data_IF_204656676788
#
_entry.id   IF_204656676788
#
_cell.length_a   1.000
_cell.length_b   1.000
_cell.length_c   1.000
_cell.angle_alpha   90.00
_cell.angle_beta   90.00
_cell.angle_gamma   90.00
#
_symmetry.space_group_name_H-M   'P 1'
#
loop_
_entity.id
_entity.type
_entity.pdbx_description
1 polymer ?
#
# COMPACT_ATOMS: atom_id res chain seq x y z
N UNK A 1 7.70 18.34 0.06
CA UNK A 1 6.88 17.09 -1.10
C UNK A 1 7.42 15.45 0.21
N UNK A 2 6.72 14.71 0.13
CA UNK A 2 6.60 13.48 0.59
C UNK A 2 7.41 12.82 0.01
N UNK A 3 8.34 11.51 0.73
CA UNK A 3 9.18 10.41 0.27
C UNK A 3 8.19 9.54 -0.60
N UNK A 4 8.82 9.27 -1.66
CA UNK A 4 7.90 7.51 -2.14
C UNK A 4 7.89 6.75 -1.12
N UNK A 5 8.46 6.39 -0.25
CA UNK A 5 7.56 4.93 0.18
C UNK A 5 6.56 5.41 1.49
N UNK A 6 6.98 7.28 2.03
CA UNK A 6 5.80 7.77 2.93
C UNK A 6 3.87 7.73 2.02
N UNK A 7 4.72 7.93 0.53
CA UNK A 7 3.31 8.21 -0.23
C UNK A 7 2.50 7.08 -0.39
N UNK A 8 3.65 5.69 -0.46
CA UNK A 8 2.78 4.38 -0.78
C UNK A 8 1.58 3.76 0.32
N UNK A 9 2.99 4.31 1.78
CA UNK A 9 1.85 3.87 2.90
C UNK A 9 0.90 4.56 3.20
N UNK A 10 1.16 5.72 2.92
CA UNK A 10 -0.47 6.94 2.60
C UNK A 10 -1.53 6.46 1.88
N UNK A 11 -1.24 5.93 0.62
CA UNK A 11 -2.11 5.50 0.06
C UNK A 11 -2.29 4.40 0.25
N UNK A 12 -2.25 3.27 0.70
CA UNK A 12 -2.52 1.98 1.30
C UNK A 12 -3.48 2.24 2.59
N UNK A 13 -2.67 2.98 3.19
CA UNK A 13 -3.85 3.32 4.58
C UNK A 13 -5.04 4.15 4.12
N UNK A 14 -5.16 4.65 2.75
CA UNK A 14 -6.57 5.40 2.06
C UNK A 14 -7.24 4.50 1.86
N UNK A 15 -6.17 3.58 1.22
CA UNK A 15 -7.75 2.67 0.36
C UNK A 15 -8.05 1.63 1.70
N UNK A 16 -7.47 1.58 2.82
CA UNK A 16 -8.31 1.03 4.13
C UNK A 16 -9.16 1.46 4.65
N UNK A 17 -8.57 2.76 5.10
CA UNK A 17 -10.15 3.50 4.95
C UNK A 17 -11.51 3.72 4.13
N UNK A 18 -10.92 3.61 3.26
CA UNK A 18 -11.92 3.97 2.28
C UNK A 18 -12.80 2.28 2.14
N UNK A 19 -12.13 1.64 1.99
CA UNK A 19 -12.80 0.14 1.09
C UNK A 19 -13.25 -0.89 2.18
N UNK A 20 -12.25 -0.87 3.49
CA UNK A 20 -12.25 -1.47 4.83
C UNK A 20 -11.42 -2.76 4.21
N UNK A 21 -11.30 -3.82 4.73
CA UNK A 21 -10.92 -4.88 4.77
C UNK A 21 -12.23 -6.32 4.39
N UNK A 22 -11.69 -7.06 3.83
CA UNK A 22 -12.34 -8.20 3.33
C UNK A 22 -12.44 -9.11 4.41
N UNK A 23 -13.29 -10.42 3.95
CA UNK A 23 -13.87 -11.05 5.38
C UNK A 23 -12.94 -12.01 5.83
N UNK A 24 -11.27 -11.68 5.57
CA UNK A 24 -10.52 -12.25 6.40
C UNK A 24 -10.02 -11.20 7.66
N UNK A 25 -10.31 -10.00 7.07
CA UNK A 25 -9.81 -8.96 8.24
C UNK A 25 -8.75 -8.41 8.06
N UNK A 26 -7.74 -9.02 6.25
CA UNK A 26 -6.58 -8.57 6.72
C UNK A 26 -6.03 -8.20 4.94
N UNK A 27 -6.78 -8.08 4.06
CA UNK A 27 -6.72 -7.95 2.67
C UNK A 27 -7.94 -6.50 2.60
N UNK A 28 -7.26 -5.84 1.69
CA UNK A 28 -7.98 -4.56 1.32
C UNK A 28 -9.02 -5.01 0.46
N UNK A 29 -10.53 -4.74 0.36
CA UNK A 29 -11.33 -5.17 -0.38
C UNK A 29 -12.02 -4.30 -0.79
N UNK A 30 -10.58 -4.34 -2.06
CA UNK A 30 -10.68 -3.96 -3.22
C UNK A 30 -9.93 -4.61 -4.19
N UNK A 31 -9.73 -4.05 -5.70
CA UNK A 31 -8.50 -4.82 -6.85
C UNK A 31 -8.24 -3.71 -7.06
N UNK A 32 -6.98 -3.79 -7.43
CA UNK A 32 -6.20 -2.41 -8.33
C UNK A 32 -5.26 -3.20 -8.76
N UNK A 33 -4.75 -2.68 -10.00
CA UNK A 33 -3.59 -2.66 -10.94
C UNK A 33 -2.44 -1.78 -10.38
N UNK A 34 -1.04 -2.51 -10.70
CA UNK A 34 0.12 -1.51 -9.83
C UNK A 34 -0.50 -0.08 -10.85
N UNK A 35 -0.63 -0.15 -11.76
CA UNK A 35 -0.93 1.29 -12.47
C UNK A 35 -2.35 2.57 -11.85
N UNK A 36 -3.07 1.54 -10.72
CA UNK A 36 -3.87 2.09 -10.62
C UNK A 36 -3.52 2.86 -9.13
N UNK A 37 -3.04 2.01 -8.44
CA UNK A 37 -2.13 1.78 -7.38
C UNK A 37 -1.14 3.33 -7.18
N UNK A 38 -0.43 3.23 -8.28
CA UNK A 38 0.31 4.27 -8.42
C UNK A 38 0.02 6.19 -8.38
N UNK A 39 -1.11 5.65 -9.33
CA UNK A 39 -2.10 6.52 -9.53
C UNK A 39 -2.97 7.72 -8.06
N UNK A 40 -3.43 6.93 -7.56
CA UNK A 40 -3.45 7.09 -5.97
C UNK A 40 -2.32 7.59 -5.46
N UNK A 41 -1.47 7.04 -5.80
CA UNK A 41 0.03 7.23 -4.86
C UNK A 41 0.76 8.52 -5.25
N UNK A 42 0.23 8.84 -6.47
CA UNK A 42 0.80 9.90 -7.30
C UNK A 42 2.44 9.81 -7.54
N UNK A 43 2.39 8.19 -7.64
CA UNK A 43 3.91 8.29 -8.47
C UNK A 43 4.25 7.37 -9.49
N UNK A 44 5.28 7.39 -10.23
CA UNK A 44 4.84 6.42 -11.64
C UNK A 44 4.66 4.82 -11.09
N UNK A 45 4.54 3.93 -12.31
CA UNK A 45 4.42 2.66 -11.71
C UNK A 45 5.70 1.57 -11.94
N UNK A 46 6.68 2.12 -12.24
CA UNK A 46 8.05 1.51 -12.16
C UNK A 46 8.63 1.93 -10.38
N UNK A 47 8.18 3.02 -9.70
CA UNK A 47 8.58 3.28 -8.80
C UNK A 47 7.28 2.52 -7.74
N UNK A 48 6.27 2.32 -8.22
CA UNK A 48 5.34 1.85 -7.35
C UNK A 48 5.60 0.38 -7.08
N UNK A 49 5.58 -0.23 -8.10
CA UNK A 49 6.01 -1.96 -8.31
C UNK A 49 7.48 -2.09 -7.05
N UNK A 50 8.29 -1.07 -7.98
CA UNK A 50 9.94 -1.17 -6.94
C UNK A 50 9.38 -1.01 -5.20
N UNK A 51 8.54 -0.20 -4.89
CA UNK A 51 8.19 0.31 -3.47
C UNK A 51 7.74 -0.92 -3.16
N UNK A 52 6.36 -1.31 -3.67
CA UNK A 52 5.84 -2.59 -3.12
C UNK A 52 6.24 -3.91 -2.88
N UNK A 53 7.22 -4.22 -3.53
CA UNK A 53 8.26 -5.09 -3.39
C UNK A 53 8.79 -4.94 -2.05
N UNK A 54 9.84 -3.70 -1.72
CA UNK A 54 10.05 -3.67 -1.01
C UNK A 54 9.54 -3.85 0.77
N UNK A 55 8.41 -3.07 0.44
CA UNK A 55 7.29 -3.43 1.61
C UNK A 55 7.39 -4.97 1.58
N UNK A 56 7.00 -5.68 0.82
CA UNK A 56 6.93 -6.70 0.99
C UNK A 56 7.73 -7.42 1.76
N UNK A 57 9.32 -7.32 1.13
CA UNK A 57 9.70 -8.06 1.92
C UNK A 57 10.37 -7.83 3.36
N UNK A 58 9.81 -6.21 3.60
CA UNK A 58 9.96 -5.98 5.42
C UNK A 58 8.67 -6.66 6.06
N UNK A 59 8.37 -7.28 5.15
CA UNK A 59 6.85 -8.02 5.71
C UNK A 59 5.38 -6.99 6.29
N UNK A 60 5.43 -5.94 6.01
CA UNK A 60 4.07 -5.19 5.74
C UNK A 60 3.06 -5.39 5.65
N UNK A 61 3.55 -6.17 4.10
CA UNK A 61 2.14 -6.24 2.96
C UNK A 61 2.53 -7.47 2.64
N UNK A 62 1.67 -8.34 2.10
CA UNK A 62 1.85 -9.27 1.19
C UNK A 62 0.39 -8.93 -0.32
N UNK A 63 1.19 -9.12 -1.58
CA UNK A 63 0.41 -8.93 -2.57
C UNK A 63 0.51 -10.46 -3.41
N UNK A 64 -1.14 -10.44 -3.99
CA UNK A 64 -1.90 -11.76 -4.38
C UNK A 64 -2.04 -11.41 -5.73
N UNK A 65 -1.35 -10.91 -6.56
CA UNK A 65 -2.33 -10.27 -8.06
C UNK A 65 -2.52 -8.99 -7.86
N UNK A 66 -4.27 -8.67 -8.04
CA UNK A 66 -4.45 -7.06 -7.68
C UNK A 66 -4.86 -7.07 -5.84
N UNK A 67 -4.42 -7.85 -5.16
CA UNK A 67 -4.89 -7.83 -3.93
C UNK A 67 -3.87 -7.37 -3.00
N UNK A 68 -4.02 -7.42 -2.04
CA UNK A 68 -2.88 -6.53 -0.82
C UNK A 68 -3.72 -6.90 0.48
N UNK A 69 -2.71 -7.53 0.71
CA UNK A 69 -2.95 -8.18 2.38
C UNK A 69 -2.20 -7.18 3.37
N UNK A 70 -2.58 -6.36 4.31
CA UNK A 70 -2.41 -5.80 5.55
C UNK A 70 -1.24 -6.48 5.97
N UNK A 71 -0.23 -6.46 6.81
CA UNK A 71 0.33 -7.49 7.84
C UNK A 71 0.55 -6.44 8.81
N UNK A 72 1.22 -5.23 8.74
CA UNK A 72 1.48 -4.63 9.77
C UNK A 72 1.15 -2.73 9.38
N UNK A 73 0.54 -2.81 9.98
CA UNK A 73 -0.78 -1.31 9.56
C UNK A 73 -0.56 -0.07 10.97
N UNK A 74 0.26 -0.38 12.19
CA UNK A 74 1.48 0.35 12.85
C UNK A 74 2.48 0.91 11.43
N UNK A 75 2.97 0.17 11.50
CA UNK A 75 4.45 0.63 10.66
C UNK A 75 4.15 1.24 9.22
N UNK A 76 3.03 0.98 8.45
CA UNK A 76 2.54 1.77 7.66
C UNK A 76 2.28 2.94 8.21
N UNK A 77 1.69 2.99 9.36
CA UNK A 77 1.22 4.51 9.87
C UNK A 77 2.58 5.19 10.18
N UNK A 78 3.70 4.42 10.65
CA UNK A 78 4.71 5.31 11.04
C UNK A 78 5.83 6.06 9.47
N UNK A 79 6.02 5.06 8.45
CA UNK A 79 6.18 5.71 7.19
C UNK A 79 5.62 6.36 6.51
N UNK A 80 3.90 6.51 7.05
CA UNK A 80 3.16 7.47 6.34
C UNK A 80 3.53 9.11 6.83
N UNK A 81 4.06 9.12 8.17
CA UNK A 81 4.12 9.72 8.97
C UNK A 81 5.79 10.87 9.16
N UNK A 82 6.63 9.98 8.12
CA UNK A 82 7.95 9.99 8.00
C UNK A 82 8.36 11.37 6.63
N UNK A 83 7.35 11.24 6.04
CA UNK A 83 7.29 11.60 4.75
C UNK A 83 7.67 13.09 4.96
#
# INVERSE_FOLDING_TARGET
>A
QKHIRARLAEALLFLLDSYGLAKDDSTLDCSLSREDLANIANMTTSNCIRTLSAFVSEGLIETNVRKIKILNEEELKKIADMG
#
